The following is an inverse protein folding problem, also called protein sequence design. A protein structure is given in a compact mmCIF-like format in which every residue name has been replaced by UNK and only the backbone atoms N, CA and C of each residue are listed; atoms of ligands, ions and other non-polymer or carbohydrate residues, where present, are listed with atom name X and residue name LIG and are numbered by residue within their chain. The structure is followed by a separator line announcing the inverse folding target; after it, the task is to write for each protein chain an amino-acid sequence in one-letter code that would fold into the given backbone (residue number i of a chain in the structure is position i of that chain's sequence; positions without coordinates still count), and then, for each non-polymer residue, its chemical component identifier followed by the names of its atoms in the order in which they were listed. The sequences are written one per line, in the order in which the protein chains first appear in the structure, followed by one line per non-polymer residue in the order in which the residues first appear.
data_IF_764422374582
#
_entry.id   IF_764422374582
#
_cell.length_a   1.000
_cell.length_b   1.000
_cell.length_c   1.000
_cell.angle_alpha   90.00
_cell.angle_beta   90.00
_cell.angle_gamma   90.00
#
_symmetry.space_group_name_H-M   'P 1'
#
loop_
_entity.id
_entity.type
_entity.pdbx_description
1 polymer ?
#
# COMPACT_ATOMS: atom_id res chain seq x y z
N UNK A 1 -40.49 33.25 -6.86
CA UNK A 1 -39.41 33.31 -6.88
C UNK A 1 -38.61 32.73 -5.78
N UNK A 2 -37.75 31.43 -5.69
CA UNK A 2 -36.88 31.15 -4.90
C UNK A 2 -35.80 30.62 -5.44
N UNK A 3 -34.74 31.11 -5.98
CA UNK A 3 -33.72 30.75 -6.54
C UNK A 3 -32.55 29.87 -5.28
N UNK A 4 -32.54 29.02 -5.43
CA UNK A 4 -31.25 27.86 -4.55
C UNK A 4 -30.08 28.52 -4.91
N UNK A 5 -29.22 28.93 -4.43
CA UNK A 5 -27.94 29.38 -4.81
C UNK A 5 -27.46 27.97 -4.72
N UNK A 6 -26.57 27.66 -5.99
CA UNK A 6 -25.78 26.34 -5.46
C UNK A 6 -24.50 26.71 -4.88
N UNK A 7 -24.01 25.83 -3.80
CA UNK A 7 -23.03 25.76 -2.80
C UNK A 7 -21.76 25.96 -3.87
N UNK A 8 -21.03 27.40 -3.72
CA UNK A 8 -19.70 27.69 -4.21
C UNK A 8 -19.07 27.11 -3.38
N UNK A 9 -17.72 25.65 -3.58
CA UNK A 9 -17.37 25.41 -2.17
C UNK A 9 -16.23 26.29 -3.11
N UNK A 10 -15.45 27.10 -2.05
CA UNK A 10 -13.78 27.68 -2.40
C UNK A 10 -12.90 27.09 -3.14
N UNK A 11 -12.68 27.11 -4.29
CA UNK A 11 -11.66 26.55 -4.73
C UNK A 11 -10.19 26.49 -4.51
N UNK A 12 -9.92 26.81 -3.32
CA UNK A 12 -8.08 26.75 -2.76
C UNK A 12 -8.80 25.25 -1.37
N UNK A 13 -10.08 25.17 -0.84
CA UNK A 13 -10.17 24.06 0.28
C UNK A 13 -10.37 22.39 -0.85
N UNK A 14 -10.67 22.34 -2.15
CA UNK A 14 -10.56 21.27 -2.80
C UNK A 14 -9.16 20.78 -3.22
N UNK A 15 -8.04 21.84 -3.25
CA UNK A 15 -6.93 21.64 -4.07
C UNK A 15 -6.32 20.94 -2.71
N UNK A 16 -6.55 21.71 -1.58
CA UNK A 16 -5.74 21.13 -0.23
C UNK A 16 -6.41 19.70 0.37
N UNK A 17 -7.42 19.63 0.01
CA UNK A 17 -8.24 18.43 0.29
C UNK A 17 -7.54 17.01 -0.31
N UNK A 18 -7.09 17.37 -1.83
CA UNK A 18 -6.79 16.52 -2.72
C UNK A 18 -5.53 16.07 -2.42
N UNK A 19 -4.73 17.43 -2.02
CA UNK A 19 -3.56 16.98 -1.90
C UNK A 19 -3.04 15.79 -0.60
N UNK A 20 -3.69 16.54 0.64
CA UNK A 20 -4.11 15.39 2.15
C UNK A 20 -4.23 14.66 1.75
N UNK A 21 -5.20 13.70 0.59
CA UNK A 21 -5.72 12.51 0.30
C UNK A 21 -4.76 11.62 0.01
N UNK A 22 -3.92 12.31 -1.13
CA UNK A 22 -2.57 11.75 -1.76
C UNK A 22 -1.41 11.46 -0.61
N UNK A 23 -1.06 12.20 0.00
CA UNK A 23 -0.01 12.31 1.15
C UNK A 23 -0.41 11.39 2.34
N UNK A 24 -1.84 10.99 2.77
CA UNK A 24 -2.48 9.63 3.32
C UNK A 24 -2.16 8.55 2.88
N UNK A 25 -2.69 8.40 1.36
CA UNK A 25 -2.42 7.21 0.70
C UNK A 25 -0.94 6.61 0.74
N UNK A 26 -0.28 7.50 0.40
CA UNK A 26 0.84 7.40 0.33
C UNK A 26 1.88 6.76 1.73
N UNK A 27 1.60 7.68 2.41
CA UNK A 27 2.80 7.21 3.87
C UNK A 27 2.05 5.93 4.38
N UNK A 28 0.57 5.66 4.37
CA UNK A 28 0.09 4.44 4.28
C UNK A 28 0.63 3.35 3.81
N UNK A 29 0.98 3.46 2.24
CA UNK A 29 1.45 2.38 1.28
C UNK A 29 2.98 2.38 1.85
N UNK A 30 3.51 3.14 2.08
CA UNK A 30 4.88 3.10 2.50
C UNK A 30 4.72 2.27 4.07
N UNK A 31 4.23 2.96 5.17
CA UNK A 31 4.08 1.63 6.75
C UNK A 31 4.17 0.25 5.70
N UNK A 32 2.99 -0.22 4.61
CA UNK A 32 2.45 -1.16 4.69
C UNK A 32 3.35 -2.02 4.09
N UNK A 33 4.85 -1.44 3.00
CA UNK A 33 5.84 -1.70 2.38
C UNK A 33 6.85 -2.17 3.59
N UNK A 34 7.51 -1.30 4.32
CA UNK A 34 7.97 -1.23 5.60
C UNK A 34 7.80 -2.93 6.30
N UNK A 35 6.17 -2.57 6.54
CA UNK A 35 5.95 -4.15 7.52
C UNK A 35 6.19 -5.33 6.66
N UNK A 36 6.16 -5.22 5.46
CA UNK A 36 6.09 -6.14 4.37
C UNK A 36 7.57 -7.25 4.48
N UNK A 37 8.90 -5.78 4.76
CA UNK A 37 9.87 -6.30 4.37
C UNK A 37 10.82 -6.70 5.59
N UNK A 38 9.90 -6.18 6.86
CA UNK A 38 10.14 -6.38 8.32
C UNK A 38 9.79 -7.70 8.78
N UNK A 39 8.09 -8.32 7.81
CA UNK A 39 8.21 -9.73 8.52
C UNK A 39 8.80 -10.67 7.39
N UNK A 40 9.24 -10.33 6.07
CA UNK A 40 9.78 -11.46 4.96
C UNK A 40 11.70 -11.67 5.76
N UNK A 41 11.86 -10.35 6.52
CA UNK A 41 13.07 -10.82 6.98
C UNK A 41 12.60 -11.89 8.60
N UNK A 42 11.42 -11.19 9.27
CA UNK A 42 11.62 -12.14 10.23
C UNK A 42 11.22 -13.83 9.74
N UNK A 43 10.36 -13.97 8.77
CA UNK A 43 10.13 -15.27 8.93
C UNK A 43 10.88 -16.27 7.82
N UNK A 44 11.63 -15.51 6.99
CA UNK A 44 12.98 -15.73 6.16
C UNK A 44 13.99 -15.15 6.54
N UNK A 45 14.92 -15.07 7.39
CA UNK A 45 15.85 -14.49 7.39
C UNK A 45 16.98 -15.46 6.57
N UNK A 46 17.16 -16.31 6.21
CA UNK A 46 18.50 -16.83 5.08
C UNK A 46 17.73 -15.92 3.39
N UNK A 47 16.84 -15.16 3.13
CA UNK A 47 16.61 -14.99 1.83
C UNK A 47 17.64 -13.82 1.53
N UNK A 48 18.09 -12.98 2.95
CA UNK A 48 18.79 -11.96 2.80
C UNK A 48 17.40 -10.35 2.29
N UNK A 49 18.24 -9.13 2.42
CA UNK A 49 17.73 -7.95 3.03
C UNK A 49 17.26 -7.56 1.34
N UNK A 50 18.01 -7.93 0.23
CA UNK A 50 17.63 -7.52 -0.88
C UNK A 50 16.70 -7.88 -1.41
N UNK A 51 16.60 -8.86 -1.42
CA UNK A 51 15.27 -10.42 -1.82
C UNK A 51 13.92 -9.97 -1.20
N UNK A 52 14.08 -9.92 -0.05
CA UNK A 52 13.07 -9.38 1.29
C UNK A 52 12.43 -7.95 0.67
N UNK A 53 13.22 -6.88 0.11
CA UNK A 53 12.10 -5.80 -0.58
C UNK A 53 12.23 -5.97 -2.09
N UNK A 54 13.05 -6.84 -2.87
CA UNK A 54 12.51 -7.18 -4.12
C UNK A 54 11.47 -7.89 -4.22
N UNK A 55 10.90 -8.54 -3.34
CA UNK A 55 9.56 -9.70 -3.06
C UNK A 55 8.78 -8.67 -2.57
N UNK A 56 8.57 -7.69 -1.92
CA UNK A 56 7.95 -7.10 -1.34
C UNK A 56 7.11 -5.54 -2.56
N UNK A 57 8.62 -5.29 -3.35
CA UNK A 57 8.17 -4.55 -4.20
C UNK A 57 7.14 -5.09 -5.50
N UNK A 58 7.17 -6.30 -5.79
CA UNK A 58 6.76 -7.08 -6.56
C UNK A 58 5.64 -7.46 -6.03
N UNK A 59 5.21 -7.64 -4.86
CA UNK A 59 3.79 -7.97 -4.23
C UNK A 59 3.22 -6.76 -4.56
N UNK A 60 3.50 -5.85 -4.07
CA UNK A 60 3.20 -4.21 -3.96
C UNK A 60 2.78 -3.87 -5.39
N UNK A 61 3.22 -4.09 -6.28
CA UNK A 61 3.32 -3.96 -8.20
C UNK A 61 2.49 -4.49 -8.55
N UNK A 62 2.03 -5.65 -8.15
CA UNK A 62 1.07 -6.88 -8.07
C UNK A 62 2.07 -7.53 -9.68
N UNK A 63 2.90 -8.01 -9.86
CA UNK A 63 3.72 -8.18 -10.58
C UNK A 63 3.99 -9.75 -10.62
N UNK A 64 3.89 -10.18 -9.31
CA UNK A 64 4.08 -11.58 -8.53
C UNK A 64 5.10 -12.29 -9.69
N UNK A 65 6.08 -12.48 -9.50
CA UNK A 65 6.95 -13.15 -10.30
C UNK A 65 6.68 -14.83 -9.32
N UNK A 66 6.93 -15.02 -8.30
CA UNK A 66 6.55 -16.45 -7.67
C UNK A 66 7.92 -16.90 -7.64
N UNK A 67 9.15 -16.30 -8.16
CA UNK A 67 10.27 -16.54 -7.70
C UNK A 67 10.70 -17.05 -6.26
N UNK A 68 10.60 -15.59 -5.72
CA UNK A 68 10.55 -15.53 -4.02
C UNK A 68 9.17 -16.05 -3.68
N UNK A 69 8.99 -17.11 -2.32
CA UNK A 69 7.80 -16.83 -1.56
C UNK A 69 7.83 -17.55 -0.09
N UNK A 70 7.02 -17.39 0.56
CA UNK A 70 6.99 -17.82 2.04
C UNK A 70 6.82 -18.92 1.84
N UNK A 71 8.27 -19.89 2.41
CA UNK A 71 8.51 -21.27 2.66
C UNK A 71 7.65 -21.83 3.83
N UNK A 72 7.45 -20.57 5.07
CA UNK A 72 7.17 -21.05 6.62
C UNK A 72 5.73 -20.43 6.25
N UNK A 73 5.01 -21.50 6.93
CA UNK A 73 3.54 -21.62 7.25
C UNK A 73 2.90 -20.08 7.77
N UNK A 74 3.74 -19.86 8.69
CA UNK A 74 3.06 -18.09 9.25
C UNK A 74 3.59 -17.06 8.56
N UNK A 75 4.65 -17.16 7.58
CA UNK A 75 4.80 -16.20 6.60
C UNK A 75 3.85 -16.22 5.43
N UNK A 76 2.90 -17.40 5.31
CA UNK A 76 1.82 -17.96 4.47
C UNK A 76 0.81 -17.01 4.62
N UNK A 77 0.42 -16.97 5.81
CA UNK A 77 -1.11 -16.39 6.44
C UNK A 77 -0.74 -14.92 6.50
N UNK A 78 0.40 -14.64 6.66
CA UNK A 78 0.49 -13.24 6.85
C UNK A 78 0.61 -12.28 5.63
N UNK A 79 1.13 -12.84 4.44
CA UNK A 79 1.13 -12.77 3.17
C UNK A 79 -0.61 -12.28 2.71
N UNK A 80 -1.15 -13.18 3.18
CA UNK A 80 -2.79 -13.29 2.49
C UNK A 80 -3.23 -12.42 3.31
N UNK A 81 -3.32 -12.22 4.71
CA UNK A 81 -3.57 -10.74 5.50
C UNK A 81 -3.36 -9.47 4.75
N UNK A 82 -1.90 -9.28 4.35
CA UNK A 82 -1.32 -8.24 3.91
C UNK A 82 -1.44 -7.59 2.48
N UNK A 83 -1.80 -8.32 1.73
CA UNK A 83 -2.02 -8.24 0.04
C UNK A 83 -3.53 -7.53 0.16
N UNK A 84 -4.47 -7.44 1.43
CA UNK A 84 -5.85 -6.93 1.56
C UNK A 84 -5.36 -5.78 1.58
N UNK A 85 -5.02 -4.90 2.27
CA UNK A 85 -4.98 -3.25 2.48
C UNK A 85 -3.86 -2.82 1.08
N UNK A 86 -2.92 -3.72 0.48
CA UNK A 86 -2.00 -3.33 -0.09
C UNK A 86 -2.69 -2.77 -1.38
N UNK A 87 -4.08 -4.21 -2.13
CA UNK A 87 -3.95 -3.61 -3.16
C UNK A 87 -5.50 -2.36 -3.08
N UNK A 88 -5.96 -2.44 -1.99
CA UNK A 88 -7.26 -1.45 -1.30
C UNK A 88 -6.25 -0.34 -1.58
N UNK A 89 -4.91 -0.12 -1.11
CA UNK A 89 -4.39 1.39 -1.44
C UNK A 89 -3.27 1.66 -2.44
N UNK A 90 -3.26 0.83 -3.88
CA UNK A 90 -3.44 1.04 -4.64
C UNK A 90 -3.88 1.18 -5.57
N UNK A 91 -5.72 0.80 -5.60
CA UNK A 91 -6.31 1.54 -6.05
C UNK A 91 -7.09 3.01 -5.66
N UNK A 92 -6.66 2.95 -4.23
CA UNK A 92 -6.74 4.98 -4.14
C UNK A 92 -5.35 6.12 -4.79
N UNK A 93 -4.38 4.97 -4.68
CA UNK A 93 -2.86 6.23 -5.47
C UNK A 93 -3.51 6.49 -6.55
N UNK A 94 -3.80 5.09 -7.34
CA UNK A 94 -4.13 5.51 -9.11
C UNK A 94 -5.50 5.67 -9.59
#
# INVERSE_FOLDING_TARGET
MVQRYPYMGEPGVTRIRRKWRMCITYFFLLTLLSLGVICTNLFEKEIGLGNSIYFVMIVASTVGFGDITFRSKRGRIFACCWIFPVTTAFRYAF
#
